data_IF_866679708332
#
_entry.id   IF_866679708332
#
_cell.length_a   1.000
_cell.length_b   1.000
_cell.length_c   1.000
_cell.angle_alpha   90.00
_cell.angle_beta   90.00
_cell.angle_gamma   90.00
#
_symmetry.space_group_name_H-M   'P 1'
#
loop_
_entity.id
_entity.type
_entity.pdbx_description
1 polymer ?
#
# COMPACT_ATOMS: atom_id res chain seq x y z
N UNK A 1 -9.33 -5.74 -1.32
CA UNK A 1 -8.66 -6.41 -2.08
C UNK A 1 -8.51 -6.04 -3.69
N UNK A 2 -7.53 -5.23 -4.25
CA UNK A 2 -7.61 -4.35 -5.60
C UNK A 2 -7.75 -5.01 -6.65
N UNK A 3 -7.57 -6.93 -6.48
CA UNK A 3 -8.13 -7.42 -7.55
C UNK A 3 -9.51 -7.49 -7.44
N UNK A 4 -10.23 -6.96 -6.31
CA UNK A 4 -11.87 -6.23 -6.45
C UNK A 4 -12.13 -5.01 -6.78
N UNK A 5 -11.01 -3.73 -7.34
CA UNK A 5 -11.39 -2.65 -7.50
C UNK A 5 -11.37 -2.45 -9.37
N UNK A 6 -11.94 -1.49 -9.48
CA UNK A 6 -11.90 -1.12 -11.02
C UNK A 6 -10.78 -0.15 -10.89
N UNK A 7 -10.14 -0.11 -12.33
CA UNK A 7 -8.71 0.54 -12.28
C UNK A 7 -9.09 2.35 -12.04
N UNK A 8 -10.36 2.85 -12.58
CA UNK A 8 -10.93 3.76 -12.76
C UNK A 8 -11.42 4.08 -11.19
N UNK A 9 -11.53 3.36 -10.44
CA UNK A 9 -12.04 3.70 -8.79
C UNK A 9 -10.58 3.32 -7.52
N UNK A 10 -9.32 2.98 -8.35
CA UNK A 10 -8.36 2.95 -7.74
C UNK A 10 -8.13 3.43 -6.83
N UNK A 11 -7.61 3.55 -5.62
CA UNK A 11 -7.17 4.70 -4.35
C UNK A 11 -6.24 5.09 -4.81
N UNK A 12 -5.54 5.68 -4.21
CA UNK A 12 -3.95 7.07 -4.33
C UNK A 12 -3.31 5.88 -3.38
N UNK A 13 -4.09 4.91 -2.22
CA UNK A 13 -2.56 4.00 -1.59
C UNK A 13 -2.67 2.95 -2.08
N UNK A 14 -1.88 1.68 -2.26
CA UNK A 14 -2.13 0.69 -2.73
C UNK A 14 -0.51 -0.26 -1.95
N UNK A 15 -1.07 -1.32 -1.03
CA UNK A 15 -0.42 -1.53 -0.43
C UNK A 15 -0.34 -3.64 -0.77
N UNK A 16 1.07 -3.95 -0.94
CA UNK A 16 1.60 -5.10 -1.31
C UNK A 16 1.87 -5.41 -0.17
N UNK A 17 1.09 -6.90 0.30
CA UNK A 17 1.58 -7.62 1.10
C UNK A 17 1.40 -9.17 1.39
N UNK A 18 1.11 -9.54 2.35
CA UNK A 18 0.91 -10.62 2.57
C UNK A 18 0.14 -11.08 4.11
N UNK A 19 -0.63 -11.71 4.01
CA UNK A 19 -2.07 -11.91 5.16
C UNK A 19 -1.47 -12.77 6.66
N UNK A 20 -0.09 -13.32 6.52
CA UNK A 20 0.58 -13.77 7.83
C UNK A 20 1.65 -12.57 8.20
N UNK A 21 1.99 -11.26 7.51
CA UNK A 21 2.72 -10.53 7.68
C UNK A 21 1.98 -9.51 8.50
N UNK A 22 3.42 -9.37 9.82
CA UNK A 22 3.03 -8.81 10.90
C UNK A 22 2.98 -7.08 10.67
N UNK A 23 4.26 -6.74 10.18
CA UNK A 23 4.13 -5.45 9.38
C UNK A 23 3.05 -4.93 8.56
N UNK A 24 2.73 -5.67 7.75
CA UNK A 24 1.31 -5.66 7.16
C UNK A 24 0.22 -5.09 7.88
N UNK A 25 -0.02 -6.08 8.90
CA UNK A 25 -1.17 -5.81 10.14
C UNK A 25 -1.19 -4.54 10.80
N UNK A 26 0.04 -4.11 10.82
CA UNK A 26 0.45 -2.92 11.44
C UNK A 26 -0.25 -1.56 10.37
N UNK A 27 0.54 -1.89 8.70
CA UNK A 27 0.71 -0.75 8.39
C UNK A 27 -1.52 -0.71 7.91
N UNK A 28 -2.22 -1.66 7.95
CA UNK A 28 -3.55 -2.11 7.81
C UNK A 28 -4.05 -1.04 8.81
N UNK A 29 -3.71 -1.44 10.41
CA UNK A 29 -4.27 -0.43 11.02
C UNK A 29 -3.87 1.00 11.25
N UNK A 30 -2.56 1.47 11.07
CA UNK A 30 -2.14 2.61 10.02
C UNK A 30 -3.49 2.75 9.40
N UNK A 31 -3.20 2.70 8.38
CA UNK A 31 -4.39 3.15 7.51
C UNK A 31 -6.18 3.32 7.82
N UNK A 32 -6.33 2.36 8.70
CA UNK A 32 -7.53 2.42 9.13
C UNK A 32 -7.72 3.79 9.85
N UNK A 33 -6.72 3.54 10.39
CA UNK A 33 -7.14 4.71 12.12
C UNK A 33 -7.22 6.05 11.71
N UNK A 34 -6.42 6.53 10.45
CA UNK A 34 -6.54 7.81 9.64
C UNK A 34 -7.46 7.60 8.63
N UNK A 35 -8.19 6.89 8.60
CA UNK A 35 -9.76 6.65 7.74
C UNK A 35 -8.97 6.54 5.89
N UNK A 36 -7.70 6.21 6.09
CA UNK A 36 -7.25 6.09 4.70
C UNK A 36 -7.66 5.42 3.37
N UNK A 37 -8.13 5.25 2.49
CA UNK A 37 -8.30 4.94 1.05
C UNK A 37 -7.30 4.20 1.26
N UNK A 38 -7.59 2.83 0.54
CA UNK A 38 -6.70 1.79 0.19
C UNK A 38 -7.17 1.09 -0.24
N UNK A 39 -6.59 -0.14 -1.18
CA UNK A 39 -6.88 -1.78 -1.12
C UNK A 39 -5.30 -2.29 -1.35
N UNK A 40 -5.02 -3.36 -1.21
CA UNK A 40 -4.48 -4.01 -0.87
C UNK A 40 -4.03 -5.07 -2.11
N UNK A 41 -2.84 -5.51 -2.58
CA UNK A 41 -2.49 -7.18 -3.47
C UNK A 41 -1.81 -7.97 -2.25
N UNK A 42 -2.65 -9.37 -2.02
CA UNK A 42 -2.04 -10.42 -1.78
C UNK A 42 -0.72 -10.99 -2.72
N UNK A 43 0.61 -10.54 -2.10
CA UNK A 43 1.33 -11.01 -3.67
C UNK A 43 1.95 -12.67 -3.29
N UNK A 44 1.33 -13.00 -2.99
CA UNK A 44 1.33 -14.48 -2.85
C UNK A 44 0.28 -14.95 -3.98
N UNK A 45 -0.75 -14.69 -3.95
CA UNK A 45 -2.00 -14.81 -4.70
C UNK A 45 -2.67 -14.04 -5.35
N UNK A 46 -2.22 -12.99 -5.68
CA UNK A 46 -1.97 -12.18 -7.13
C UNK A 46 -0.99 -12.28 -7.78
N UNK A 47 -1.32 -12.52 -9.37
CA UNK A 47 -0.52 -12.25 -10.14
C UNK A 47 0.09 -10.48 -10.63
N UNK A 48 -1.00 -9.94 -10.36
CA UNK A 48 -0.82 -8.32 -10.69
C UNK A 48 -0.18 -7.62 -9.38
N UNK A 49 -0.52 -8.25 -8.38
CA UNK A 49 0.55 -7.90 -6.83
C UNK A 49 1.80 -8.26 -6.88
N UNK A 50 2.31 -9.36 -7.50
CA UNK A 50 3.67 -10.12 -7.20
C UNK A 50 4.33 -9.43 -8.60
N UNK A 51 3.60 -9.15 -9.77
CA UNK A 51 4.98 -8.39 -10.88
C UNK A 51 5.01 -7.18 -10.26
N UNK A 52 3.63 -6.30 -9.53
CA UNK A 52 3.96 -4.77 -8.84
C UNK A 52 4.95 -5.13 -8.39
N UNK A 53 5.34 -5.80 -7.17
CA UNK A 53 6.40 -6.05 -6.24
C UNK A 53 7.69 -5.90 -7.15
N UNK A 54 7.72 -6.95 -7.78
CA UNK A 54 9.28 -7.28 -8.55
C UNK A 54 9.45 -5.47 -8.93
N UNK A 55 8.38 -4.88 -9.78
CA UNK A 55 8.39 -3.80 -10.75
C UNK A 55 9.13 -2.71 -9.88
N UNK A 56 8.68 -2.70 -8.60
CA UNK A 56 9.28 -1.81 -7.66
C UNK A 56 10.34 -2.17 -6.81
N UNK A 57 11.02 -3.28 -7.50
CA UNK A 57 12.21 -3.70 -6.42
C UNK A 57 11.87 -4.38 -5.09
N UNK A 58 10.65 -4.91 -4.66
CA UNK A 58 10.28 -5.12 -3.72
C UNK A 58 11.28 -6.52 -2.84
N UNK A 59 11.76 -5.92 -1.63
CA UNK A 59 12.59 -6.94 -0.96
C UNK A 59 11.95 -7.25 0.38
N UNK A 60 10.99 -6.42 0.78
CA UNK A 60 10.32 -6.47 2.17
C UNK A 60 9.05 -6.13 1.86
N UNK A 61 8.27 -6.80 3.10
CA UNK A 61 6.88 -6.29 3.09
C UNK A 61 6.46 -5.34 4.14
N UNK A 62 5.66 -5.01 4.52
CA UNK A 62 4.77 -4.48 3.18
C UNK A 62 5.50 -3.39 2.13
N UNK A 63 5.20 -3.26 1.04
CA UNK A 63 5.36 -2.30 0.02
C UNK A 63 4.11 -1.06 0.09
N UNK A 64 4.00 -0.12 0.01
CA UNK A 64 2.96 0.74 -0.10
C UNK A 64 3.32 2.05 -1.12
N UNK A 65 2.54 2.17 -2.01
CA UNK A 65 2.52 3.03 -3.02
C UNK A 65 1.71 3.95 -3.30
N UNK A 66 2.26 5.23 -3.40
CA UNK A 66 1.34 6.60 -2.37
C UNK A 66 1.26 7.16 -3.69
N UNK A 67 0.55 7.32 -4.67
CA UNK A 67 1.00 8.12 -5.95
C UNK A 67 2.09 7.74 -6.63
N UNK A 68 3.23 8.43 -6.67
CA UNK A 68 4.58 7.83 -7.52
C UNK A 68 5.48 7.69 -6.70
N UNK A 69 4.95 7.57 -4.92
CA UNK A 69 6.32 7.11 -4.05
C UNK A 69 5.83 5.54 -3.87
N UNK A 70 7.15 5.71 -3.59
CA UNK A 70 7.42 3.88 -3.53
C UNK A 70 8.21 3.75 -1.86
N UNK A 71 7.20 3.18 -0.63
CA UNK A 71 7.61 2.79 0.74
C UNK A 71 7.47 1.28 1.19
N UNK A 72 9.00 1.24 1.33
CA UNK A 72 9.57 -0.35 1.53
C UNK A 72 9.24 -0.55 3.09
N UNK A 73 8.65 -1.22 3.50
CA UNK A 73 8.53 -1.70 4.84
C UNK A 73 7.79 -0.44 5.65
N UNK A 74 7.03 -0.72 6.78
CA UNK A 74 6.47 0.08 7.38
C UNK A 74 7.04 1.58 7.92
N UNK A 75 6.83 2.28 7.20
CA UNK A 75 7.79 3.70 8.03
C UNK A 75 6.69 4.65 8.27
N UNK A 76 6.55 4.92 9.27
CA UNK A 76 5.23 6.02 9.79
C UNK A 76 5.30 6.60 9.61
N UNK A 77 6.99 7.39 10.12
CA UNK A 77 7.04 9.15 9.36
C UNK A 77 7.21 8.96 8.17
N UNK A 78 7.66 8.19 7.45
CA UNK A 78 7.68 8.73 6.31
C UNK A 78 5.74 8.49 5.39
N UNK A 79 5.41 7.43 6.12
CA UNK A 79 3.84 7.54 5.90
C UNK A 79 2.78 9.12 5.98
N UNK A 80 3.53 9.21 7.18
CA UNK A 80 3.18 10.80 7.72
C UNK A 80 3.41 11.93 6.81
N UNK A 81 4.04 11.77 6.06
CA UNK A 81 4.95 12.97 5.01
C UNK A 81 4.26 12.97 3.67
N UNK A 82 4.18 11.68 3.42
CA UNK A 82 3.23 11.25 2.25
C UNK A 82 2.05 11.58 2.35
N UNK A 83 1.26 11.43 2.99
CA UNK A 83 -0.28 11.15 3.39
C UNK A 83 -0.61 13.30 3.57
N UNK A 84 0.31 13.06 3.88
CA UNK A 84 0.23 14.79 4.59
C UNK A 84 0.16 15.61 3.38
N UNK A 85 0.60 15.62 2.40
CA UNK A 85 0.86 16.24 1.62
C UNK A 85 -0.13 15.78 0.12
N UNK A 86 -0.91 14.62 0.57
CA UNK A 86 -1.91 14.33 -0.53
C UNK A 86 -3.01 14.81 0.37
N UNK A 87 -3.37 15.02 1.57
CA UNK A 87 -4.59 15.54 2.32
C UNK A 87 -4.77 16.93 1.86
N UNK A 88 -3.08 17.79 1.68
CA UNK A 88 -3.20 19.21 1.26
C UNK A 88 -3.96 19.38 -0.15
N UNK A 89 -3.63 18.93 -0.99
CA UNK A 89 -4.07 18.73 -2.33
C UNK A 89 -5.55 18.89 -2.54
N UNK A 90 -6.44 18.03 -1.41
CA UNK A 90 -7.79 17.67 -1.80
C UNK A 90 -8.60 18.65 -1.63
#
# INVERSE_FOLDING_TARGET
YCDEVALEQAPDVIMLGTGWCQYCYQARLYLSDYDIDYCEYDIENSAQGENLFTDVNGQAIPVLLIGDAVVRGFDEGKLDQLLSAIRQKS
#
